data_IF_359233889863
#
_entry.id   IF_359233889863
#
_cell.length_a   1.000
_cell.length_b   1.000
_cell.length_c   1.000
_cell.angle_alpha   90.00
_cell.angle_beta   90.00
_cell.angle_gamma   90.00
#
_symmetry.space_group_name_H-M   'P 1'
#
loop_
_entity.id
_entity.type
_entity.pdbx_description
1 polymer ?
#
# COMPACT_ATOMS: atom_id res chain seq x y z
N UNK A 1 -10.28 -20.51 -4.00
CA UNK A 1 -9.12 -19.85 -3.72
C UNK A 1 -9.62 -18.43 -3.12
N UNK A 2 -9.93 -17.70 -2.15
CA UNK A 2 -10.23 -17.06 -1.46
C UNK A 2 -9.69 -16.08 -1.74
N UNK A 3 -9.74 -15.56 -2.66
CA UNK A 3 -9.14 -13.48 -3.20
C UNK A 3 -10.32 -13.09 -1.74
N UNK A 4 -9.68 -12.28 -0.61
CA UNK A 4 -10.09 -11.70 0.38
C UNK A 4 -10.21 -10.38 0.07
N UNK A 5 -11.69 -9.90 -0.91
CA UNK A 5 -11.31 -8.76 -0.77
C UNK A 5 -11.35 -8.06 0.31
N UNK A 6 -10.19 -7.01 0.92
CA UNK A 6 -9.78 -6.21 1.84
C UNK A 6 -9.76 -4.94 0.96
N UNK A 7 -11.22 -4.31 0.35
CA UNK A 7 -11.79 -3.40 0.04
C UNK A 7 -12.77 -3.02 0.32
N UNK A 8 -13.04 -2.90 1.92
CA UNK A 8 -13.91 -2.49 2.66
C UNK A 8 -14.01 -2.08 4.04
N UNK A 9 -13.11 -0.76 3.93
CA UNK A 9 -13.62 0.44 4.88
C UNK A 9 -12.99 1.73 4.37
N UNK A 10 -13.92 2.00 3.84
CA UNK A 10 -13.80 3.52 3.15
C UNK A 10 -15.16 4.07 2.68
N UNK A 11 -15.99 3.92 4.16
CA UNK A 11 -17.46 4.35 4.07
C UNK A 11 -17.93 4.37 5.04
N UNK A 12 -17.82 5.52 5.89
CA UNK A 12 -18.82 6.75 7.09
C UNK A 12 -18.32 7.88 7.45
N UNK A 13 -17.55 8.70 6.65
CA UNK A 13 -17.31 9.69 7.08
C UNK A 13 -18.72 10.82 6.45
N UNK A 14 -19.78 10.52 6.81
CA UNK A 14 -20.97 11.33 5.66
C UNK A 14 -21.72 12.20 7.12
N UNK A 15 -21.46 13.22 6.70
CA UNK A 15 -21.60 14.63 7.67
C UNK A 15 -23.05 14.84 7.68
N UNK A 16 -23.62 14.15 8.87
CA UNK A 16 -25.31 15.16 9.62
C UNK A 16 -24.83 14.88 11.05
N UNK A 17 -24.86 16.17 10.98
CA UNK A 17 -24.74 17.53 12.58
C UNK A 17 -26.44 17.10 12.78
N UNK A 18 -26.63 15.74 13.55
CA UNK A 18 -27.96 16.09 14.50
C UNK A 18 -27.64 16.00 16.51
N UNK A 19 -28.07 17.15 17.09
CA UNK A 19 -28.20 16.84 18.15
C UNK A 19 -28.47 15.56 18.89
N UNK A 20 -27.28 14.91 19.50
CA UNK A 20 -27.20 14.04 20.29
C UNK A 20 -25.75 13.76 20.86
N UNK A 21 -26.33 13.55 22.13
CA UNK A 21 -25.44 13.68 23.48
C UNK A 21 -23.74 13.18 23.21
N UNK A 22 -23.03 13.76 24.72
CA UNK A 22 -21.64 13.66 24.15
C UNK A 22 -21.37 12.61 24.48
N UNK A 23 -21.37 11.15 23.98
CA UNK A 23 -21.07 9.67 24.38
C UNK A 23 -20.06 8.73 23.19
N UNK A 24 -19.62 9.90 21.78
CA UNK A 24 -18.50 9.45 21.22
C UNK A 24 -17.33 9.33 20.69
N UNK A 25 -16.46 10.47 21.74
CA UNK A 25 -15.40 10.61 21.58
C UNK A 25 -14.64 9.35 21.70
N UNK A 26 -15.08 8.52 22.67
CA UNK A 26 -14.03 6.81 22.56
C UNK A 26 -13.97 6.39 21.45
N UNK A 27 -15.11 6.30 20.45
CA UNK A 27 -14.43 5.62 18.71
C UNK A 27 -12.96 6.32 18.32
N UNK A 28 -12.14 5.37 19.24
CA UNK A 28 -11.04 5.12 17.59
C UNK A 28 -9.60 5.24 17.43
N UNK A 29 -9.38 5.27 18.71
CA UNK A 29 -7.78 5.32 18.71
C UNK A 29 -7.32 4.06 18.91
N UNK A 30 -7.67 3.29 19.41
CA UNK A 30 -7.10 1.54 19.32
C UNK A 30 -7.60 1.33 17.39
N UNK A 31 -8.50 1.71 17.34
CA UNK A 31 -8.94 1.30 16.31
C UNK A 31 -8.25 1.66 14.53
N UNK A 32 -7.79 3.22 14.85
CA UNK A 32 -6.59 3.87 13.89
C UNK A 32 -5.24 3.22 14.09
N UNK A 33 -5.16 2.74 15.26
CA UNK A 33 -3.97 2.16 15.64
C UNK A 33 -3.96 0.60 15.15
N UNK A 34 -5.22 0.19 14.90
CA UNK A 34 -5.20 -1.32 14.09
C UNK A 34 -4.87 -1.14 12.79
N UNK A 35 -5.45 -0.03 12.50
CA UNK A 35 -5.68 0.35 11.01
C UNK A 35 -4.49 0.91 10.34
N UNK A 36 -3.45 1.07 11.34
CA UNK A 36 -1.82 1.92 11.28
C UNK A 36 -1.16 0.60 10.74
N UNK A 37 -1.25 -0.40 12.18
CA UNK A 37 -0.36 -1.36 12.31
C UNK A 37 -0.75 -2.31 10.90
N UNK A 38 -1.97 -2.63 10.87
CA UNK A 38 -2.38 -3.24 9.55
C UNK A 38 -1.88 -2.80 7.74
N UNK A 39 -2.17 -1.70 8.03
CA UNK A 39 -1.47 -0.59 6.66
C UNK A 39 0.13 -0.88 6.26
N UNK A 40 0.69 -0.45 7.72
CA UNK A 40 1.85 -0.89 7.89
C UNK A 40 2.98 -2.26 7.29
N UNK A 41 2.23 -2.95 7.89
CA UNK A 41 2.40 -4.71 6.97
C UNK A 41 2.35 -4.64 5.65
N UNK A 42 0.82 -4.34 5.02
CA UNK A 42 1.35 -4.55 4.13
C UNK A 42 1.97 -3.69 3.34
N UNK A 43 2.27 -2.71 3.56
CA UNK A 43 3.35 -1.70 3.17
C UNK A 43 4.86 -3.06 2.84
N UNK A 44 4.98 -3.30 3.81
CA UNK A 44 6.09 -4.31 3.94
C UNK A 44 6.33 -5.28 3.47
N UNK A 45 5.07 -6.49 2.98
CA UNK A 45 4.50 -6.80 2.09
C UNK A 45 4.36 -6.55 0.72
N UNK A 46 4.01 -5.40 0.12
CA UNK A 46 4.61 -4.47 -1.13
C UNK A 46 5.82 -4.70 -1.31
N UNK A 47 6.74 -3.94 -0.57
CA UNK A 47 8.00 -3.65 -0.46
C UNK A 47 8.79 -5.41 -1.19
N UNK A 48 8.86 -5.95 -0.18
CA UNK A 48 9.19 -7.53 -0.69
C UNK A 48 8.60 -8.37 -1.95
N UNK A 49 7.26 -7.83 -2.31
CA UNK A 49 6.88 -8.19 -3.74
C UNK A 49 7.91 -7.49 -4.59
N UNK A 50 7.88 -5.77 -4.33
CA UNK A 50 8.80 -5.21 -5.25
C UNK A 50 10.43 -5.94 -5.55
N UNK A 51 10.69 -5.95 -4.12
CA UNK A 51 12.49 -6.40 -4.10
C UNK A 51 11.95 -8.04 -5.40
N UNK A 52 11.41 -8.53 -5.10
CA UNK A 52 10.77 -10.01 -5.57
C UNK A 52 10.63 -10.08 -7.11
N UNK A 53 10.18 -9.03 -7.83
CA UNK A 53 9.98 -8.86 -9.18
C UNK A 53 10.80 -7.97 -10.07
N UNK A 54 11.85 -6.79 -8.98
CA UNK A 54 13.01 -6.45 -9.28
C UNK A 54 14.41 -7.70 -9.60
N UNK A 55 13.95 -8.35 -8.87
CA UNK A 55 15.32 -9.32 -8.88
C UNK A 55 15.15 -10.38 -10.11
N UNK A 56 13.46 -10.37 -10.37
CA UNK A 56 13.31 -11.01 -11.49
C UNK A 56 13.03 -10.47 -12.90
N UNK A 57 13.13 -9.12 -13.04
CA UNK A 57 13.66 -8.38 -14.37
C UNK A 57 14.92 -8.36 -14.58
N UNK A 58 15.86 -8.37 -13.32
CA UNK A 58 17.31 -8.37 -13.51
C UNK A 58 17.59 -9.47 -14.52
N UNK A 59 17.01 -11.13 -14.43
CA UNK A 59 17.25 -12.21 -14.42
C UNK A 59 16.50 -12.04 -15.87
N UNK A 60 15.03 -11.84 -16.47
CA UNK A 60 14.58 -11.66 -17.58
C UNK A 60 15.75 -11.11 -18.79
N UNK A 61 16.30 -9.55 -18.06
CA UNK A 61 17.28 -8.64 -19.16
C UNK A 61 18.68 -10.09 -19.47
N UNK A 62 18.77 -10.26 -18.39
CA UNK A 62 20.41 -11.33 -18.76
C UNK A 62 19.84 -12.58 -19.38
N UNK A 63 18.91 -13.32 -19.56
CA UNK A 63 18.41 -14.08 -20.43
C UNK A 63 17.94 -13.65 -22.06
N UNK A 64 17.57 -11.92 -21.78
CA UNK A 64 16.94 -11.88 -23.05
C UNK A 64 18.42 -11.39 -24.02
N UNK A 65 19.46 -10.74 -22.81
CA UNK A 65 20.41 -10.29 -23.68
C UNK A 65 21.21 -11.89 -24.40
N UNK A 66 21.27 -13.09 -23.18
CA UNK A 66 21.91 -14.11 -23.79
C UNK A 66 21.36 -15.11 -25.05
N UNK A 67 20.05 -14.57 -25.29
CA UNK A 67 18.96 -15.26 -26.19
C UNK A 67 19.59 -13.92 -27.32
N UNK A 68 19.85 -12.90 -27.35
CA UNK A 68 20.24 -11.86 -28.65
C UNK A 68 21.81 -12.42 -28.85
N UNK A 69 22.05 -12.63 -28.36
CA UNK A 69 24.04 -12.48 -28.31
C UNK A 69 23.67 -14.12 -29.22
N UNK A 70 23.24 -14.96 -28.90
CA UNK A 70 22.92 -16.56 -29.61
C UNK A 70 22.45 -16.46 -30.73
N UNK A 71 21.72 -14.98 -31.37
CA UNK A 71 20.69 -15.00 -32.67
C UNK A 71 19.78 -15.24 -32.39
N UNK A 72 18.97 -15.93 -31.37
CA UNK A 72 18.31 -16.45 -31.04
C UNK A 72 16.88 -15.15 -30.98
N UNK A 73 16.40 -14.17 -31.92
CA UNK A 73 15.45 -12.93 -32.17
C UNK A 73 14.41 -13.35 -31.68
N UNK A 74 13.65 -14.50 -32.18
CA UNK A 74 12.58 -14.87 -31.50
C UNK A 74 12.03 -15.02 -30.48
N UNK A 75 12.95 -15.70 -29.37
CA UNK A 75 13.10 -15.85 -27.96
C UNK A 75 13.17 -14.85 -27.28
N UNK A 76 14.64 -13.61 -27.86
CA UNK A 76 14.44 -12.66 -27.26
C UNK A 76 13.26 -11.63 -27.26
N UNK A 77 12.37 -11.44 -28.58
CA UNK A 77 11.15 -10.96 -28.10
C UNK A 77 10.25 -11.11 -27.70
N UNK A 78 10.17 -12.43 -27.78
CA UNK A 78 9.41 -13.23 -26.61
C UNK A 78 9.70 -12.34 -24.76
N UNK A 79 10.78 -12.69 -24.58
CA UNK A 79 11.60 -11.97 -23.14
C UNK A 79 11.28 -10.47 -23.21
N UNK A 80 11.18 -9.68 -23.83
CA UNK A 80 10.82 -8.70 -24.24
C UNK A 80 9.29 -8.33 -23.71
N UNK A 81 8.34 -9.12 -24.39
CA UNK A 81 6.62 -8.78 -24.25
C UNK A 81 6.67 -9.03 -22.64
N UNK A 82 7.39 -10.14 -21.88
CA UNK A 82 7.28 -10.91 -20.82
C UNK A 82 7.70 -10.05 -19.76
N UNK A 83 8.89 -9.26 -20.11
CA UNK A 83 9.54 -7.75 -19.30
C UNK A 83 8.61 -6.63 -19.72
N UNK A 84 8.25 -6.27 -20.57
CA UNK A 84 7.11 -5.16 -20.68
C UNK A 84 5.98 -5.17 -19.82
N UNK A 85 5.71 -6.89 -19.73
CA UNK A 85 4.24 -6.77 -18.32
C UNK A 85 5.28 -6.80 -17.22
N UNK A 86 6.17 -7.25 -16.88
CA UNK A 86 6.65 -7.56 -15.55
C UNK A 86 7.02 -5.94 -15.00
N UNK A 87 7.48 -4.74 -16.05
CA UNK A 87 7.87 -3.64 -15.67
C UNK A 87 6.46 -2.77 -15.03
N UNK A 88 5.08 -3.12 -15.87
CA UNK A 88 3.91 -2.42 -16.14
C UNK A 88 3.36 -2.97 -14.50
N UNK A 89 3.84 -4.38 -14.07
CA UNK A 89 3.23 -4.77 -12.97
C UNK A 89 4.25 -3.99 -11.76
N UNK A 90 5.28 -3.98 -11.82
CA UNK A 90 6.38 -3.26 -10.92
C UNK A 90 5.41 -1.86 -10.63
N UNK A 91 5.28 -1.08 -11.56
CA UNK A 91 5.06 0.26 -11.65
C UNK A 91 4.00 0.27 -11.02
N UNK A 92 2.58 -0.72 -11.07
CA UNK A 92 1.53 -0.48 -10.49
C UNK A 92 1.12 -0.74 -8.87
N UNK A 93 2.47 -1.84 -8.50
CA UNK A 93 3.04 -2.35 -7.47
C UNK A 93 3.43 -0.93 -6.36
N UNK A 94 4.19 -0.61 -6.80
CA UNK A 94 5.25 1.24 -6.72
C UNK A 94 4.13 2.40 -6.22
N UNK A 95 3.08 2.25 -6.88
CA UNK A 95 1.97 3.29 -7.56
C UNK A 95 1.14 2.79 -6.11
N UNK A 96 0.87 1.36 -6.11
CA UNK A 96 -0.18 1.13 -4.28
C UNK A 96 0.49 1.59 -3.05
N UNK A 97 1.87 1.30 -3.24
CA UNK A 97 2.97 1.67 -2.09
C UNK A 97 3.21 2.61 -2.00
N UNK A 98 2.74 3.50 -2.87
CA UNK A 98 3.36 5.05 -2.83
C UNK A 98 2.09 5.74 -1.70
N UNK A 99 0.34 5.13 -2.76
CA UNK A 99 -0.57 5.55 -2.00
C UNK A 99 -0.81 5.19 -0.50
N UNK A 100 -0.31 3.93 -0.24
CA UNK A 100 -0.55 3.37 1.03
C UNK A 100 0.40 4.21 2.00
N UNK A 101 1.76 4.70 1.68
CA UNK A 101 2.38 5.42 2.46
C UNK A 101 1.68 6.64 2.80
N UNK A 102 1.14 7.27 1.53
CA UNK A 102 0.59 8.94 2.35
C UNK A 102 -0.25 8.51 2.90
N UNK A 103 -1.55 7.25 2.78
CA UNK A 103 -2.25 7.10 4.13
C UNK A 103 -1.91 7.26 5.01
N UNK A 104 -1.17 6.12 5.41
CA UNK A 104 -0.01 5.77 7.00
C UNK A 104 0.36 7.37 7.12
N UNK A 105 0.46 8.38 6.32
CA UNK A 105 1.12 9.67 7.05
C UNK A 105 0.09 10.18 7.20
N UNK A 106 -0.87 10.19 6.69
CA UNK A 106 -2.07 11.28 7.28
C UNK A 106 -2.86 10.56 8.36
N UNK A 107 -2.34 9.07 8.76
CA UNK A 107 -3.40 8.18 10.13
C UNK A 107 -2.58 8.85 11.15
N UNK A 108 -1.39 8.99 10.78
CA UNK A 108 -0.71 9.00 12.25
C UNK A 108 -0.74 10.57 12.38
N UNK A 109 -0.58 11.77 11.28
CA UNK A 109 -0.99 13.03 11.89
C UNK A 109 -2.04 13.27 12.99
N UNK A 110 -3.16 12.14 11.73
CA UNK A 110 -4.59 12.39 12.62
C UNK A 110 -4.64 11.99 14.35
N UNK A 111 -3.71 10.64 14.46
CA UNK A 111 -3.80 9.92 15.77
C UNK A 111 -2.80 10.92 16.66
N UNK A 112 -1.75 11.46 16.04
CA UNK A 112 -0.89 12.66 17.06
C UNK A 112 -1.84 13.49 17.80
N UNK A 113 -2.79 14.40 16.55
CA UNK A 113 -3.65 15.09 16.83
C UNK A 113 -4.54 14.95 18.09
N UNK A 114 -5.44 13.45 18.32
CA UNK A 114 -6.16 13.37 19.15
C UNK A 114 -5.48 13.07 20.42
N UNK A 115 -4.41 12.35 19.85
CA UNK A 115 -3.44 12.50 21.52
C UNK A 115 -3.10 13.61 22.17
N UNK A 116 -3.00 14.62 21.31
CA UNK A 116 -2.75 16.04 21.73
C UNK A 116 -3.88 16.52 22.47
N UNK A 117 -4.90 16.44 21.46
CA UNK A 117 -6.29 17.22 22.26
C UNK A 117 -6.79 15.99 23.52
N UNK A 118 -6.17 15.11 23.16
CA UNK A 118 -7.12 14.56 24.58
C UNK A 118 -6.04 14.44 26.13
N UNK A 119 -4.61 14.91 25.75
CA UNK A 119 -4.18 15.79 27.52
C UNK A 119 -4.21 16.61 27.45
N UNK A 120 -4.10 18.05 26.10
CA UNK A 120 -4.62 19.12 26.51
C UNK A 120 -5.74 19.28 27.47
N UNK A 121 -6.93 18.54 27.24
CA UNK A 121 -8.02 18.68 28.05
C UNK A 121 -7.90 18.39 29.66
N UNK A 122 -6.59 18.24 30.11
CA UNK A 122 -6.95 17.47 31.61
C UNK A 122 -6.49 18.39 32.43
N UNK A 123 -6.26 19.67 32.35
CA UNK A 123 -5.55 21.05 32.79
C UNK A 123 -6.65 22.18 33.01
N UNK A 124 -7.95 21.97 32.91
CA UNK A 124 -9.20 22.90 33.33
C UNK A 124 -9.93 22.40 34.59
#
# INVERSE_FOLDING_TARGET
MVRASIFAVVLMIDGTIAAAEPETTTYNLSQIATVVTSAEAHVATLDELIEAQEAKLDALYAQRDAAFDAGQNTQAEQLDLVIDRLNLTLTELETERDGMTATLTLLREQLDSLQSNANGSTDQ
#
